data_IF_217136292466
#
_entry.id   IF_217136292466
#
_cell.length_a   1.000
_cell.length_b   1.000
_cell.length_c   1.000
_cell.angle_alpha   90.00
_cell.angle_beta   90.00
_cell.angle_gamma   90.00
#
_symmetry.space_group_name_H-M   'P 1'
#
loop_
_entity.id
_entity.type
_entity.pdbx_description
1 polymer ?
#
# COMPACT_ATOMS: atom_id res chain seq x y z
N UNK A 1 2.99 -2.98 23.28
CA UNK A 1 1.44 -4.49 22.90
C UNK A 1 1.95 -5.61 22.03
N UNK A 2 1.54 -6.65 22.18
CA UNK A 2 1.81 -8.24 21.42
C UNK A 2 0.80 -8.31 20.25
N UNK A 3 1.74 -8.61 18.79
CA UNK A 3 1.15 -8.56 17.63
C UNK A 3 1.84 -10.04 17.25
N UNK A 4 0.75 -11.15 16.74
CA UNK A 4 1.33 -11.96 16.23
C UNK A 4 1.93 -11.98 15.04
N UNK A 5 2.77 -12.58 14.73
CA UNK A 5 3.98 -12.23 13.52
C UNK A 5 3.24 -12.04 12.15
N UNK A 6 3.73 -11.25 11.17
CA UNK A 6 3.31 -11.75 9.87
C UNK A 6 3.03 -13.25 8.91
N UNK A 7 4.10 -13.66 9.22
CA UNK A 7 4.38 -14.76 9.14
C UNK A 7 3.32 -15.87 9.32
N UNK A 8 2.39 -16.04 10.57
CA UNK A 8 1.22 -16.73 11.00
C UNK A 8 0.33 -16.45 10.79
N UNK A 9 -0.53 -17.50 10.36
CA UNK A 9 -2.10 -17.21 10.13
C UNK A 9 -2.64 -17.80 11.16
N UNK A 10 -3.78 -17.13 11.24
CA UNK A 10 -5.33 -17.62 12.14
C UNK A 10 -6.11 -18.65 11.15
N UNK A 11 -6.44 -19.67 11.25
CA UNK A 11 -7.22 -20.58 11.20
C UNK A 11 -7.80 -21.12 11.82
N UNK A 12 -9.61 -21.47 11.73
CA UNK A 12 -10.53 -21.50 12.70
C UNK A 12 -10.98 -22.92 11.77
N UNK A 13 -11.18 -23.59 12.57
CA UNK A 13 -12.12 -25.20 12.20
C UNK A 13 -12.95 -25.84 13.35
N UNK A 14 -14.05 -25.77 13.06
CA UNK A 14 -15.22 -26.28 14.19
C UNK A 14 -14.77 -24.90 15.37
N UNK A 15 -14.34 -25.43 16.61
CA UNK A 15 -14.19 -25.07 17.41
C UNK A 15 -12.57 -25.02 18.02
N UNK A 16 -12.08 -25.29 17.06
CA UNK A 16 -10.52 -25.00 17.24
C UNK A 16 -10.10 -23.92 16.56
N UNK A 17 -9.19 -23.27 17.32
CA UNK A 17 -8.38 -22.27 16.46
C UNK A 17 -6.93 -22.90 16.54
N UNK A 18 -6.33 -22.62 15.12
CA UNK A 18 -5.09 -22.60 14.77
C UNK A 18 -4.45 -21.64 14.59
N UNK A 19 -2.84 -21.41 15.15
CA UNK A 19 -2.02 -21.17 14.33
C UNK A 19 -1.20 -21.92 13.46
N UNK A 20 -0.94 -21.35 12.02
CA UNK A 20 -0.11 -22.14 11.17
C UNK A 20 1.03 -20.87 10.65
N UNK A 21 2.04 -21.94 10.35
CA UNK A 21 3.48 -20.86 9.93
C UNK A 21 3.15 -21.12 8.43
N UNK A 22 2.51 -19.85 7.92
CA UNK A 22 2.43 -19.94 6.46
C UNK A 22 3.75 -19.98 5.36
N UNK A 23 5.30 -20.27 5.76
CA UNK A 23 6.00 -20.67 4.73
C UNK A 23 6.23 -22.67 4.61
N UNK A 24 6.21 -22.77 5.99
CA UNK A 24 6.10 -23.95 6.42
C UNK A 24 4.52 -24.99 6.45
N UNK A 25 3.54 -24.41 6.40
CA UNK A 25 2.48 -24.59 6.63
C UNK A 25 2.03 -25.73 7.63
N UNK A 26 3.26 -25.59 8.49
CA UNK A 26 2.53 -25.98 9.95
C UNK A 26 1.97 -25.63 11.50
N UNK A 27 1.45 -26.53 11.92
CA UNK A 27 0.43 -25.88 12.65
C UNK A 27 1.80 -25.65 13.92
N UNK A 28 1.45 -24.45 14.55
CA UNK A 28 2.50 -23.66 15.58
C UNK A 28 1.82 -24.24 17.07
N UNK A 29 0.48 -23.98 17.09
CA UNK A 29 -0.36 -24.22 18.30
C UNK A 29 -1.75 -24.03 18.10
N UNK A 30 -2.54 -24.83 18.94
CA UNK A 30 -4.20 -25.16 18.68
C UNK A 30 -4.52 -24.62 20.12
N UNK A 31 -5.79 -24.49 20.35
CA UNK A 31 -6.61 -24.51 21.27
C UNK A 31 -7.96 -24.01 21.20
N UNK A 32 -8.94 -24.63 22.13
CA UNK A 32 -9.99 -24.38 21.85
C UNK A 32 -10.94 -23.32 22.38
N UNK A 33 -11.57 -22.85 21.53
CA UNK A 33 -12.59 -21.64 21.56
C UNK A 33 -14.09 -21.56 22.03
N UNK A 34 -14.26 -22.60 22.38
CA UNK A 34 -15.73 -23.15 23.03
C UNK A 34 -16.33 -21.71 23.56
N UNK A 35 -17.96 -21.51 23.44
CA UNK A 35 -17.99 -20.05 23.76
C UNK A 35 -17.54 -18.67 23.66
N UNK A 36 -16.77 -18.72 23.01
CA UNK A 36 -15.72 -17.32 22.75
C UNK A 36 -16.08 -16.08 21.35
N UNK A 37 -16.18 -15.28 21.00
CA UNK A 37 -16.26 -14.33 20.04
C UNK A 37 -14.88 -14.67 19.20
N UNK A 38 -14.89 -15.22 18.15
CA UNK A 38 -13.98 -16.23 17.29
C UNK A 38 -13.30 -14.64 16.65
N UNK A 39 -14.22 -13.80 15.82
CA UNK A 39 -14.06 -12.50 15.51
C UNK A 39 -13.17 -11.82 16.32
N UNK A 40 -13.40 -11.91 17.47
CA UNK A 40 -13.02 -10.60 18.39
C UNK A 40 -11.18 -11.47 18.82
N UNK A 41 -11.37 -12.82 19.04
CA UNK A 41 -9.78 -13.15 19.06
C UNK A 41 -9.10 -13.42 17.96
N UNK A 42 -9.29 -13.28 16.61
CA UNK A 42 -8.69 -12.88 16.07
C UNK A 42 -8.43 -11.79 15.68
N UNK A 43 -9.05 -10.74 16.13
CA UNK A 43 -8.36 -9.35 15.83
C UNK A 43 -7.44 -8.99 16.92
N UNK A 44 -7.94 -9.51 18.32
CA UNK A 44 -6.75 -9.14 19.37
C UNK A 44 -5.40 -9.78 19.19
N UNK A 45 -5.45 -11.03 18.52
CA UNK A 45 -4.29 -11.42 17.91
C UNK A 45 -3.22 -10.94 17.23
N UNK A 46 -4.21 -10.49 16.19
CA UNK A 46 -3.53 -9.40 14.55
C UNK A 46 -3.46 -8.17 14.78
N UNK A 47 -4.07 -7.64 16.20
CA UNK A 47 -4.39 -5.91 16.07
C UNK A 47 -3.97 -5.67 17.64
N UNK A 48 -3.70 -6.90 18.92
CA UNK A 48 -3.10 -6.74 19.68
C UNK A 48 -4.27 -5.73 21.15
N UNK A 49 -3.14 -6.38 22.19
CA UNK A 49 -4.35 -5.84 23.36
C UNK A 49 -3.79 -4.78 23.92
N UNK A 50 -4.17 -3.48 24.45
CA UNK A 50 -3.66 -2.67 25.42
C UNK A 50 -3.54 -3.63 26.63
N UNK A 51 -2.69 -2.99 27.71
CA UNK A 51 -1.25 -3.22 28.23
C UNK A 51 -2.57 -3.15 29.95
N UNK A 52 -3.64 -2.96 29.72
CA UNK A 52 -4.69 -3.07 30.70
C UNK A 52 -4.85 -4.40 30.67
N UNK A 53 -5.29 -4.36 32.81
CA UNK A 53 -6.52 -5.76 33.24
C UNK A 53 -7.58 -6.16 32.80
N UNK A 54 -7.48 -7.16 31.96
CA UNK A 54 -8.79 -7.32 30.31
C UNK A 54 -9.53 -7.97 31.65
N UNK A 55 -10.92 -7.69 31.82
CA UNK A 55 -11.79 -8.37 32.09
C UNK A 55 -12.89 -9.48 31.58
N UNK A 56 -12.84 -9.45 30.35
CA UNK A 56 -12.53 -10.48 28.92
C UNK A 56 -12.04 -11.26 28.91
N UNK A 57 -13.03 -12.35 28.32
CA UNK A 57 -12.86 -13.99 28.43
C UNK A 57 -11.42 -14.11 27.18
N UNK A 58 -12.05 -13.56 26.13
CA UNK A 58 -11.19 -13.18 24.97
C UNK A 58 -9.85 -13.03 25.16
N UNK A 59 -9.61 -11.83 25.84
CA UNK A 59 -8.44 -10.74 25.91
C UNK A 59 -7.49 -11.96 26.96
N UNK A 60 -8.05 -12.40 28.15
CA UNK A 60 -7.28 -13.59 29.24
C UNK A 60 -6.76 -14.65 28.71
N UNK A 61 -7.82 -15.14 27.32
CA UNK A 61 -7.30 -16.02 26.54
C UNK A 61 -5.41 -15.73 25.86
N UNK A 62 -6.02 -14.51 24.98
CA UNK A 62 -5.05 -13.97 24.22
C UNK A 62 -3.50 -13.70 25.18
N UNK A 63 -4.12 -12.96 26.34
CA UNK A 63 -2.27 -13.19 27.38
C UNK A 63 -2.24 -14.25 27.55
N UNK A 64 -2.83 -15.46 27.53
CA UNK A 64 -2.09 -16.43 28.49
C UNK A 64 -1.25 -16.92 27.30
N UNK A 65 -1.89 -17.36 26.15
CA UNK A 65 -1.17 -17.42 24.79
C UNK A 65 0.08 -16.66 24.26
N UNK A 66 0.29 -15.21 24.74
CA UNK A 66 1.21 -14.63 24.37
C UNK A 66 2.39 -15.03 25.48
N UNK A 67 1.82 -15.31 27.16
CA UNK A 67 2.74 -15.75 27.76
C UNK A 67 3.35 -17.09 27.48
N UNK A 68 2.63 -18.13 27.22
CA UNK A 68 3.25 -19.25 26.76
C UNK A 68 3.84 -19.46 25.43
N UNK A 69 3.63 -18.81 24.50
CA UNK A 69 4.29 -18.75 23.48
C UNK A 69 4.58 -17.94 22.92
N UNK A 70 5.75 -16.82 23.38
CA UNK A 70 6.08 -15.25 23.66
C UNK A 70 7.11 -15.26 22.15
N UNK A 71 7.54 -16.16 21.64
CA UNK A 71 8.18 -16.39 20.14
C UNK A 71 7.46 -15.95 18.72
N UNK A 72 6.42 -16.11 18.59
CA UNK A 72 5.10 -15.79 17.78
C UNK A 72 4.58 -14.28 18.01
N UNK A 73 5.00 -13.68 18.98
CA UNK A 73 4.45 -12.10 18.63
C UNK A 73 5.81 -11.64 18.66
N UNK A 74 5.39 -10.37 18.38
CA UNK A 74 6.06 -9.21 18.20
C UNK A 74 5.64 -7.96 19.28
N UNK A 75 6.36 -7.75 20.40
CA UNK A 75 5.89 -6.64 20.81
C UNK A 75 6.26 -5.34 20.06
N UNK A 76 5.26 -5.28 19.65
CA UNK A 76 5.30 -3.02 19.28
C UNK A 76 5.23 -2.16 20.27
N UNK A 77 5.65 -0.89 19.89
CA UNK A 77 5.37 -0.06 20.83
C UNK A 77 3.98 0.94 19.62
N UNK A 78 3.57 1.91 20.43
CA UNK A 78 2.48 2.40 19.60
C UNK A 78 2.72 3.34 18.71
N UNK A 79 4.01 3.67 18.19
CA UNK A 79 4.67 4.43 17.10
C UNK A 79 4.48 3.62 15.67
N UNK A 80 5.22 1.89 16.24
CA UNK A 80 5.30 0.53 15.16
C UNK A 80 3.72 -0.05 15.16
N UNK A 81 2.42 -0.20 15.79
CA UNK A 81 1.29 -0.25 15.86
C UNK A 81 0.77 -0.22 14.51
N UNK A 82 0.77 1.15 14.19
CA UNK A 82 -0.35 1.53 12.60
C UNK A 82 0.25 1.21 11.53
N UNK A 83 1.74 1.06 11.62
CA UNK A 83 2.79 0.26 10.28
C UNK A 83 2.14 -1.39 10.45
N UNK A 84 2.65 -1.87 11.33
CA UNK A 84 2.62 -3.45 11.48
C UNK A 84 0.70 -3.54 11.24
N UNK A 85 -0.11 -3.02 12.28
CA UNK A 85 -1.37 -3.21 11.52
C UNK A 85 -1.91 -2.95 9.85
N UNK A 86 -1.21 -1.92 9.42
CA UNK A 86 -1.37 -1.92 7.79
C UNK A 86 -1.28 -3.18 7.02
N UNK A 87 0.24 -3.41 7.54
CA UNK A 87 0.97 -4.48 7.06
C UNK A 87 0.55 -5.59 7.41
N UNK A 88 -0.34 -5.82 8.46
CA UNK A 88 -1.25 -7.39 8.57
C UNK A 88 -2.75 -6.94 7.52
N UNK A 89 -3.07 -6.00 7.32
CA UNK A 89 -4.86 -6.24 6.80
C UNK A 89 -4.19 -6.66 5.42
N UNK A 90 -2.99 -5.87 4.58
CA UNK A 90 -2.35 -6.36 3.00
C UNK A 90 -2.00 -7.72 3.69
N UNK A 91 -1.31 -8.15 4.51
CA UNK A 91 -0.94 -9.43 4.52
C UNK A 91 -2.19 -10.42 4.44
N UNK A 92 -2.94 -10.62 5.38
CA UNK A 92 -4.37 -11.22 4.70
C UNK A 92 -5.35 -11.14 3.19
N UNK A 93 -5.18 -10.18 3.03
CA UNK A 93 -5.78 -9.20 1.81
C UNK A 93 -4.85 -10.45 0.45
N UNK A 94 -3.55 -10.42 0.68
CA UNK A 94 -2.80 -10.96 -0.52
C UNK A 94 -2.51 -12.26 -0.16
N UNK A 95 -2.77 -12.97 0.73
CA UNK A 95 -2.46 -14.18 1.39
C UNK A 95 -2.03 -15.40 0.70
N UNK A 96 -3.20 -15.00 -0.13
CA UNK A 96 -3.74 -16.69 -0.62
C UNK A 96 -3.09 -16.75 -1.97
N UNK A 97 -2.93 -14.87 -2.81
CA UNK A 97 -2.63 -15.20 -4.33
C UNK A 97 -1.52 -14.69 -4.26
N UNK A 98 -0.64 -15.17 -3.25
CA UNK A 98 1.42 -15.78 -4.01
C UNK A 98 1.37 -16.38 -4.69
N UNK A 99 2.49 -16.41 -5.49
CA UNK A 99 2.77 -17.09 -6.58
C UNK A 99 3.25 -18.61 -5.74
N UNK A 100 3.73 -18.45 -4.67
CA UNK A 100 4.73 -19.74 -3.64
C UNK A 100 4.57 -19.08 -2.40
N UNK A 101 5.11 -20.34 -1.65
CA UNK A 101 5.47 -20.22 -0.26
C UNK A 101 7.20 -19.24 0.01
N UNK A 102 7.95 -19.45 -1.70
CA UNK A 102 9.28 -18.68 -1.20
C UNK A 102 8.74 -17.09 -1.48
N UNK A 103 7.74 -16.88 -2.66
CA UNK A 103 7.45 -15.19 -2.95
C UNK A 103 7.29 -14.72 -1.32
N UNK A 104 6.40 -15.56 -1.20
CA UNK A 104 5.62 -14.70 0.52
C UNK A 104 6.53 -14.88 1.76
N UNK A 105 7.73 -15.50 1.63
CA UNK A 105 8.87 -15.29 2.38
C UNK A 105 9.81 -14.52 2.10
N UNK A 106 9.88 -14.06 0.63
CA UNK A 106 10.45 -12.57 0.23
C UNK A 106 9.91 -11.44 0.65
N UNK A 107 8.83 -11.61 0.54
CA UNK A 107 8.01 -10.28 0.91
C UNK A 107 7.92 -10.14 2.60
N UNK A 108 7.89 -11.08 3.29
CA UNK A 108 7.87 -11.00 4.76
C UNK A 108 9.60 -10.24 5.12
N UNK A 109 10.18 -10.67 4.27
CA UNK A 109 11.58 -10.12 4.63
C UNK A 109 11.91 -8.99 4.16
N UNK A 110 11.40 -8.49 3.25
CA UNK A 110 10.99 -7.03 2.95
C UNK A 110 10.25 -5.86 4.10
N UNK A 111 9.54 -6.71 4.57
CA UNK A 111 8.44 -6.21 5.76
C UNK A 111 9.21 -6.30 6.75
N UNK A 112 10.18 -7.40 6.90
CA UNK A 112 11.29 -7.00 8.45
C UNK A 112 11.85 -5.70 8.02
N UNK A 113 13.06 -6.01 6.82
CA UNK A 113 13.63 -4.91 6.68
C UNK A 113 13.10 -3.38 6.87
N UNK A 114 11.77 -3.29 6.58
CA UNK A 114 10.91 -2.46 6.37
C UNK A 114 10.74 -1.34 7.98
N UNK A 115 10.55 -2.34 8.65
CA UNK A 115 10.10 -2.27 10.11
C UNK A 115 11.06 -1.63 10.98
N UNK A 116 12.30 -2.49 10.83
CA UNK A 116 13.32 -1.94 11.18
C UNK A 116 14.00 -0.71 10.64
N UNK A 117 14.45 -0.52 9.65
CA UNK A 117 15.15 0.64 8.75
C UNK A 117 14.37 2.18 9.08
N UNK A 118 13.01 2.10 9.95
CA UNK A 118 12.30 3.71 10.17
C UNK A 118 12.24 4.37 9.04
N UNK A 119 12.72 3.94 7.78
CA UNK A 119 12.46 4.42 6.53
C UNK A 119 10.97 4.59 5.94
N UNK A 120 10.36 5.54 5.67
CA UNK A 120 8.67 5.87 4.99
C UNK A 120 9.36 6.25 3.37
N UNK A 121 8.53 5.75 2.58
CA UNK A 121 8.14 6.07 1.51
C UNK A 121 8.00 7.63 0.81
N UNK A 122 8.96 8.29 0.68
CA UNK A 122 9.08 9.64 0.30
C UNK A 122 7.52 9.66 -0.95
N UNK A 123 6.52 10.57 -0.88
CA UNK A 123 5.91 10.65 -1.50
C UNK A 123 5.50 12.18 -1.88
N UNK A 124 5.55 13.12 -2.71
CA UNK A 124 5.28 14.33 -3.28
C UNK A 124 4.19 14.26 -3.82
N UNK A 125 2.59 15.01 -3.15
CA UNK A 125 1.50 14.73 -3.77
C UNK A 125 0.95 16.28 -4.20
N UNK A 126 1.41 16.44 -5.77
CA UNK A 126 0.93 17.86 -6.73
C UNK A 126 -0.15 18.02 -7.41
N UNK A 127 -1.01 17.63 -6.30
CA UNK A 127 -2.82 17.74 -6.88
C UNK A 127 -3.23 18.94 -6.06
N UNK A 128 -4.48 20.02 -6.68
CA UNK A 128 -4.78 20.65 -5.76
C UNK A 128 -6.26 20.19 -6.00
N UNK A 129 -7.07 20.73 -4.80
CA UNK A 129 -8.62 19.80 -4.22
C UNK A 129 -8.69 18.67 -4.02
N UNK A 130 -7.40 18.02 -3.50
CA UNK A 130 -8.04 16.47 -2.61
C UNK A 130 -7.30 16.94 -1.54
N UNK A 131 -7.73 17.36 -0.69
CA UNK A 131 -7.46 17.86 1.02
C UNK A 131 -7.53 16.55 1.72
N UNK A 132 -8.33 16.01 1.51
CA UNK A 132 -8.99 14.45 2.46
C UNK A 132 -7.76 13.62 1.68
N UNK A 133 -7.60 13.64 0.73
CA UNK A 133 -6.48 12.63 0.07
C UNK A 133 -5.03 13.22 0.89
N UNK A 134 -4.43 14.23 0.60
CA UNK A 134 -3.37 14.50 1.61
C UNK A 134 -3.17 14.62 2.64
N UNK A 135 -4.75 14.96 3.41
CA UNK A 135 -4.78 14.31 4.86
C UNK A 135 -4.31 13.01 5.34
N UNK A 136 -5.06 11.70 4.52
CA UNK A 136 -4.97 10.98 4.44
C UNK A 136 -3.79 9.85 4.31
N UNK A 137 -2.95 10.57 3.63
CA UNK A 137 -1.47 10.21 3.35
C UNK A 137 -0.43 10.67 4.33
N UNK A 138 -0.78 11.84 4.87
CA UNK A 138 0.02 12.55 6.00
C UNK A 138 0.21 11.52 7.29
N UNK A 139 -1.25 11.17 7.90
CA UNK A 139 -1.18 10.26 8.52
C UNK A 139 -1.01 8.79 8.33
N UNK A 140 -0.51 7.92 7.26
CA UNK A 140 -0.34 7.12 6.34
C UNK A 140 0.99 6.68 7.31
N UNK A 141 1.24 5.15 8.05
CA UNK A 141 2.29 4.85 8.36
C UNK A 141 3.51 4.37 7.51
N UNK A 142 2.86 4.04 6.34
CA UNK A 142 4.26 3.64 5.17
C UNK A 142 4.73 4.69 4.19
N UNK A 143 4.32 6.02 4.83
CA UNK A 143 4.30 7.13 3.92
C UNK A 143 5.03 8.27 4.75
N UNK A 144 5.74 9.24 3.91
CA UNK A 144 6.35 10.37 4.69
C UNK A 144 6.03 11.43 3.45
N UNK A 145 4.90 12.12 3.50
CA UNK A 145 4.18 12.96 2.34
C UNK A 145 5.22 14.38 2.32
N UNK A 146 5.70 14.65 1.64
CA UNK A 146 5.87 16.48 1.07
C UNK A 146 4.65 17.30 0.12
N UNK A 147 3.89 17.96 0.88
CA UNK A 147 2.97 18.64 -0.51
C UNK A 147 3.14 19.65 -0.55
N UNK A 148 3.37 20.04 -2.10
CA UNK A 148 3.65 21.41 -2.21
C UNK A 148 2.19 21.82 -2.41
N UNK A 149 2.05 23.49 -1.85
CA UNK A 149 1.14 24.52 -2.66
C UNK A 149 1.41 25.51 -2.46
N UNK A 150 1.79 25.22 -4.05
CA UNK A 150 2.16 26.57 -4.96
C UNK A 150 3.42 27.35 -4.63
N UNK A 151 3.95 26.49 -3.93
CA UNK A 151 5.74 26.89 -3.50
C UNK A 151 6.28 26.47 -4.67
N UNK A 152 7.27 26.63 -5.35
CA UNK A 152 8.68 26.12 -6.21
C UNK A 152 9.30 25.14 -5.35
N UNK A 153 9.43 23.88 -5.49
CA UNK A 153 10.34 23.34 -4.85
C UNK A 153 11.81 23.84 -5.42
N UNK A 154 12.24 24.58 -4.30
CA UNK A 154 13.42 25.63 -4.63
C UNK A 154 14.48 24.55 -4.67
N UNK A 155 14.81 24.77 -5.77
CA UNK A 155 16.49 23.98 -6.17
C UNK A 155 16.87 22.93 -5.26
N UNK A 156 15.90 22.05 -4.30
CA UNK A 156 16.23 21.51 -3.54
C UNK A 156 16.66 19.66 -4.26
N UNK A 157 18.01 19.28 -4.04
CA UNK A 157 17.89 18.11 -5.28
C UNK A 157 17.40 16.97 -4.30
N UNK A 158 15.74 17.09 -3.69
CA UNK A 158 15.36 15.97 -2.89
C UNK A 158 14.68 15.14 -4.11
N UNK A 159 14.96 13.71 -3.76
CA UNK A 159 14.36 12.72 -4.79
C UNK A 159 13.53 11.97 -4.18
N UNK A 160 12.22 11.73 -4.71
CA UNK A 160 11.32 11.01 -4.10
C UNK A 160 11.25 9.90 -4.54
N UNK A 161 10.30 9.00 -4.08
CA UNK A 161 9.82 7.55 -4.30
C UNK A 161 8.94 7.51 -4.96
N UNK A 162 7.75 8.02 -4.98
CA UNK A 162 7.01 8.40 -6.12
C UNK A 162 6.19 9.60 -5.89
N UNK A 163 6.07 10.29 -6.91
CA UNK A 163 5.27 11.63 -7.33
C UNK A 163 3.77 11.12 -8.03
N UNK A 164 2.85 12.02 -7.15
CA UNK A 164 1.43 11.65 -7.50
C UNK A 164 1.36 13.46 -7.69
N UNK A 165 1.03 13.16 -9.51
CA UNK A 165 0.35 14.67 -10.16
C UNK A 165 -0.83 14.14 -11.32
N UNK A 166 -0.95 15.47 -11.47
CA UNK A 166 -2.14 15.52 -12.62
C UNK A 166 -1.16 15.63 -14.33
N UNK A 167 -1.75 14.77 -15.02
CA UNK A 167 -0.94 15.34 -16.62
C UNK A 167 -1.09 17.32 -16.81
N UNK A 168 0.25 17.64 -17.03
CA UNK A 168 0.49 19.34 -17.22
C UNK A 168 1.35 19.26 -18.51
N UNK A 169 1.33 18.42 -19.30
CA UNK A 169 2.04 18.45 -20.23
C UNK A 169 3.91 17.90 -20.64
N UNK A 170 4.20 17.20 -21.65
CA UNK A 170 5.71 16.92 -21.29
C UNK A 170 6.95 17.12 -21.12
N UNK A 171 6.53 18.78 -20.77
CA UNK A 171 8.09 19.64 -20.53
C UNK A 171 7.72 19.68 -19.18
N UNK A 172 6.44 19.85 -18.38
CA UNK A 172 6.72 20.18 -17.03
C UNK A 172 6.74 18.78 -16.56
N UNK A 173 6.08 17.84 -17.11
CA UNK A 173 6.65 16.45 -16.46
C UNK A 173 7.48 16.13 -16.40
N UNK A 174 8.57 16.32 -17.74
CA UNK A 174 10.36 16.05 -17.58
C UNK A 174 10.47 16.75 -16.07
N UNK A 175 10.09 18.16 -15.25
CA UNK A 175 10.76 18.21 -13.90
C UNK A 175 10.63 16.81 -12.88
N UNK A 176 9.22 16.23 -13.13
CA UNK A 176 9.49 15.69 -12.07
C UNK A 176 10.19 14.22 -12.55
N UNK A 177 10.45 13.78 -13.80
CA UNK A 177 11.53 12.82 -14.09
C UNK A 177 12.94 12.45 -13.48
N UNK A 178 13.39 13.87 -12.89
CA UNK A 178 14.64 13.92 -12.38
C UNK A 178 14.91 13.77 -11.03
N UNK A 179 13.47 13.86 -10.47
CA UNK A 179 13.05 13.72 -9.24
C UNK A 179 12.39 12.87 -8.69
N UNK A 180 11.86 11.92 -9.36
CA UNK A 180 11.24 10.67 -8.52
C UNK A 180 11.54 9.28 -9.10
N UNK A 181 11.44 8.25 -8.42
CA UNK A 181 11.53 6.89 -8.86
C UNK A 181 10.72 6.36 -9.35
N UNK A 182 9.55 6.81 -9.37
CA UNK A 182 8.08 6.78 -9.66
C UNK A 182 7.13 7.91 -10.04
N UNK A 183 6.50 7.54 -11.19
CA UNK A 183 5.34 8.91 -11.08
C UNK A 183 4.01 8.32 -11.58
N UNK A 184 3.05 8.61 -11.12
CA UNK A 184 1.56 8.31 -10.88
C UNK A 184 1.03 9.64 -11.41
N UNK A 185 -0.24 9.26 -12.30
CA UNK A 185 -1.18 10.42 -12.89
C UNK A 185 -2.39 9.58 -12.21
N UNK A 186 -3.38 11.27 -11.93
CA UNK A 186 -4.35 11.33 -11.17
C UNK A 186 -5.01 12.06 -12.76
N UNK A 187 -6.17 11.91 -12.88
CA UNK A 187 -7.14 12.72 -14.17
C UNK A 187 -8.45 12.24 -13.95
N UNK A 188 -8.99 13.28 -13.18
CA UNK A 188 -10.34 13.32 -13.22
C UNK A 188 -11.26 14.53 -14.09
N UNK A 189 -12.38 13.98 -14.32
CA UNK A 189 -13.36 14.80 -14.95
C UNK A 189 -14.88 14.77 -14.91
N UNK A 190 -15.46 15.60 -15.46
CA UNK A 190 -17.11 15.22 -15.24
C UNK A 190 -17.59 13.69 -15.35
N UNK A 191 -17.05 12.98 -16.08
CA UNK A 191 -17.38 11.67 -16.48
C UNK A 191 -16.43 10.41 -16.35
N UNK A 192 -15.38 10.60 -15.34
CA UNK A 192 -14.28 9.43 -15.13
C UNK A 192 -13.61 9.73 -14.35
N UNK A 193 -12.74 9.27 -13.14
CA UNK A 193 -12.01 8.93 -12.15
C UNK A 193 -10.67 8.15 -13.04
N UNK A 194 -9.52 8.68 -13.75
CA UNK A 194 -8.47 7.88 -13.59
C UNK A 194 -7.27 7.86 -12.93
N UNK A 195 -6.76 6.76 -12.30
CA UNK A 195 -5.45 5.96 -11.13
C UNK A 195 -4.56 5.41 -12.16
N UNK A 196 -3.48 6.60 -12.52
CA UNK A 196 -2.17 5.79 -13.28
C UNK A 196 -2.32 5.86 -14.79
N UNK A 197 -1.66 5.62 -15.12
CA UNK A 197 -0.36 4.86 -15.19
C UNK A 197 0.50 4.96 -13.86
N UNK A 198 1.61 3.98 -13.13
CA UNK A 198 2.51 4.43 -12.48
C UNK A 198 3.31 3.81 -13.03
N UNK A 199 4.24 4.85 -13.26
CA UNK A 199 5.92 4.89 -14.38
C UNK A 199 7.00 4.70 -13.67
N UNK A 200 7.86 3.85 -13.90
CA UNK A 200 9.14 3.65 -13.10
C UNK A 200 9.67 4.41 -14.30
N UNK A 201 10.43 5.72 -13.93
CA UNK A 201 10.71 7.04 -14.14
C UNK A 201 12.11 6.31 -15.21
N UNK A 202 13.00 5.82 -14.32
CA UNK A 202 14.12 5.01 -15.25
C UNK A 202 14.01 4.07 -16.35
N UNK A 203 13.38 3.33 -15.96
CA UNK A 203 12.51 2.42 -17.18
C UNK A 203 11.90 2.51 -18.37
N UNK A 204 10.96 3.19 -18.24
CA UNK A 204 10.09 3.81 -19.21
C UNK A 204 9.82 5.49 -19.60
N UNK A 205 9.33 5.96 -20.49
CA UNK A 205 9.04 7.08 -21.22
C UNK A 205 7.44 7.15 -20.30
N UNK A 206 7.29 8.80 -19.83
CA UNK A 206 6.17 9.09 -19.75
C UNK A 206 5.23 9.47 -21.60
N UNK A 207 4.45 8.83 -21.43
CA UNK A 207 3.40 9.21 -22.54
C UNK A 207 2.81 10.42 -22.50
N UNK A 208 2.66 11.01 -23.91
CA UNK A 208 2.41 12.34 -24.06
C UNK A 208 0.70 11.94 -23.72
N UNK A 209 0.44 13.23 -22.85
CA UNK A 209 -0.87 13.18 -22.61
C UNK A 209 -1.60 14.33 -23.47
N UNK A 210 -2.65 14.33 -24.39
CA UNK A 210 -3.11 15.05 -24.85
C UNK A 210 -3.51 16.46 -23.97
N UNK A 211 -3.17 17.68 -24.48
CA UNK A 211 -3.44 18.67 -23.59
C UNK A 211 -4.64 18.92 -23.99
N UNK A 212 -5.58 18.36 -23.22
CA UNK A 212 -6.87 19.21 -22.81
C UNK A 212 -6.88 19.81 -21.68
N UNK A 213 -7.37 21.02 -22.51
CA UNK A 213 -7.65 22.42 -21.71
C UNK A 213 -8.69 21.92 -20.40
N UNK A 214 -8.26 22.08 -19.04
CA UNK A 214 -9.46 21.64 -17.97
C UNK A 214 -10.36 22.52 -18.41
N UNK A 215 -11.41 21.73 -18.95
CA UNK A 215 -12.66 21.53 -18.95
C UNK A 215 -13.51 21.49 -17.51
N UNK A 216 -13.30 22.91 -16.67
CA UNK A 216 -13.95 22.93 -15.72
C UNK A 216 -13.24 21.68 -14.19
N UNK A 217 -12.52 22.24 -13.54
CA UNK A 217 -12.28 21.19 -12.23
C UNK A 217 -13.31 20.44 -11.80
N UNK A 218 -14.00 19.30 -11.93
CA UNK A 218 -14.76 19.04 -11.73
C UNK A 218 -14.73 18.91 -9.92
N UNK A 219 -16.01 19.24 -9.08
CA UNK A 219 -16.26 18.86 -7.91
C UNK A 219 -16.00 17.26 -7.53
N UNK A 220 -15.06 16.96 -6.98
CA UNK A 220 -14.97 15.67 -6.37
C UNK A 220 -15.56 15.65 -5.03
N UNK A 221 -16.56 14.28 -5.06
CA UNK A 221 -17.20 14.21 -3.55
C UNK A 221 -15.96 13.35 -2.28
N UNK A 222 -16.77 13.49 -1.25
CA UNK A 222 -15.89 12.94 -0.23
C UNK A 222 -15.88 11.74 -0.41
N UNK A 223 -16.86 10.83 -1.04
CA UNK A 223 -16.39 9.25 -1.31
C UNK A 223 -16.24 8.81 -2.41
N UNK A 224 -15.48 9.98 -2.86
CA UNK A 224 -14.72 9.45 -4.18
C UNK A 224 -13.51 10.27 -3.42
N UNK A 225 -13.01 10.90 -3.02
CA UNK A 225 -11.83 10.95 -2.34
C UNK A 225 -11.57 9.98 -1.34
N UNK A 226 -12.60 9.21 -0.66
CA UNK A 226 -12.30 8.09 -0.01
C UNK A 226 -11.74 6.86 -0.64
N UNK A 227 -12.50 6.99 -2.19
CA UNK A 227 -12.66 5.50 -2.87
C UNK A 227 -11.11 5.86 -3.48
N UNK A 228 -10.48 6.80 -4.01
CA UNK A 228 -9.50 7.44 -4.46
C UNK A 228 -8.22 7.10 -3.52
N UNK A 229 -7.89 7.47 -2.39
CA UNK A 229 -7.77 7.07 -1.66
C UNK A 229 -6.69 5.49 -1.06
N UNK A 230 -8.21 5.01 -1.07
CA UNK A 230 -7.92 3.19 -1.30
C UNK A 230 -7.17 3.03 -2.36
N UNK A 231 -7.74 3.27 -3.38
CA UNK A 231 -6.73 2.54 -4.39
C UNK A 231 -5.65 2.89 -4.78
N UNK A 232 -5.27 4.59 -4.37
CA UNK A 232 -3.76 4.76 -4.44
C UNK A 232 -3.05 4.28 -3.19
N UNK A 233 -2.96 4.19 -2.09
CA UNK A 233 -2.72 3.81 -0.90
C UNK A 233 -2.10 2.06 -1.05
N UNK A 234 -3.62 1.32 -1.86
CA UNK A 234 -3.44 0.13 -2.30
C UNK A 234 -1.97 -0.66 -3.77
N UNK A 235 -2.09 0.40 -4.27
CA UNK A 235 -0.90 0.76 -5.46
C UNK A 235 0.35 0.80 -4.81
N UNK A 236 0.80 1.84 -4.12
CA UNK A 236 1.75 2.30 -3.60
C UNK A 236 2.23 1.03 -2.23
N UNK A 237 1.19 0.88 -2.08
CA UNK A 237 1.79 -0.58 -0.78
C UNK A 237 2.25 -1.91 -1.59
N UNK A 238 1.93 -2.29 -3.10
CA UNK A 238 2.12 -2.86 -3.69
C UNK A 238 3.98 -2.66 -4.23
N UNK A 239 3.34 -1.56 -4.70
CA UNK A 239 5.05 -0.52 -5.00
C UNK A 239 6.31 -1.23 -3.81
N UNK A 240 5.69 -0.81 -2.95
CA UNK A 240 6.81 -0.33 -1.81
C UNK A 240 7.71 -1.78 -1.43
N UNK A 241 6.49 -2.83 -1.70
CA UNK A 241 6.84 -4.61 -1.35
C UNK A 241 7.50 -4.94 -2.89
N UNK A 242 7.25 -4.64 -4.05
CA UNK A 242 7.37 -5.46 -4.90
C UNK A 242 6.58 -5.87 -5.38
N UNK A 243 5.18 -6.60 -5.09
CA UNK A 243 4.45 -7.70 -4.82
C UNK A 243 3.87 -7.87 -6.29
N UNK A 244 4.40 -7.49 -7.43
CA UNK A 244 3.68 -7.15 -8.97
C UNK A 244 4.58 -8.44 -9.11
N UNK A 245 5.75 -8.91 -8.67
CA UNK A 245 6.59 -10.24 -9.43
C UNK A 245 5.84 -11.57 -7.97
N UNK A 246 5.31 -11.55 -6.96
CA UNK A 246 5.20 -12.38 -6.04
C UNK A 246 3.56 -12.92 -6.00
N UNK A 247 2.59 -12.23 -6.71
CA UNK A 247 1.25 -12.50 -6.57
C UNK A 247 0.45 -12.91 -7.93
N UNK A 248 0.12 -13.76 -7.99
CA UNK A 248 -0.74 -14.54 -9.15
C UNK A 248 -1.88 -14.15 -9.83
N UNK A 249 -2.14 -13.16 -9.40
CA UNK A 249 -3.40 -11.83 -9.63
C UNK A 249 -2.60 -10.86 -10.50
N UNK A 250 -3.01 -10.08 -11.44
CA UNK A 250 -2.61 -8.78 -12.12
C UNK A 250 -3.27 -7.60 -10.53
N UNK A 251 -2.92 -7.25 -10.04
CA UNK A 251 -3.57 -6.37 -8.92
C UNK A 251 -3.58 -5.25 -9.26
N UNK A 252 -3.77 -4.70 -10.54
CA UNK A 252 -4.58 -3.83 -10.83
C UNK A 252 -3.09 -2.67 -11.02
N UNK A 253 -1.90 -3.22 -11.19
CA UNK A 253 -0.37 -2.72 -10.56
C UNK A 253 -0.59 -1.09 -12.32
N UNK A 254 -0.82 -0.15 -12.41
CA UNK A 254 -0.95 0.83 -13.14
C UNK A 254 0.33 1.13 -13.88
N UNK A 255 1.01 0.57 -13.58
CA UNK A 255 2.72 0.19 -14.57
C UNK A 255 1.79 -0.01 -16.11
N UNK A 256 0.42 -0.82 -16.64
CA UNK A 256 0.50 -1.01 -18.16
C UNK A 256 -0.88 -0.29 -18.04
N UNK A 257 -1.63 -0.05 -16.67
CA UNK A 257 -3.08 -0.17 -17.14
C UNK A 257 -3.42 1.21 -16.34
N UNK A 258 -4.29 2.00 -16.81
CA UNK A 258 -5.05 3.22 -15.92
C UNK A 258 -6.17 2.29 -15.30
N UNK A 259 -6.32 2.47 -13.67
CA UNK A 259 -7.98 2.29 -13.44
C UNK A 259 -8.85 3.28 -13.13
N UNK A 260 -9.83 2.99 -14.05
CA UNK A 260 -11.02 4.12 -14.57
C UNK A 260 -12.11 3.56 -13.79
N UNK A 261 -12.85 4.75 -12.93
CA UNK A 261 -14.15 4.39 -12.43
C UNK A 261 -14.81 5.65 -13.07
N UNK A 262 -15.99 5.14 -13.92
CA UNK A 262 -17.12 5.88 -14.81
C UNK A 262 -18.06 6.56 -13.45
N UNK A 263 -17.85 7.70 -13.06
CA UNK A 263 -18.89 8.46 -12.29
C UNK A 263 -20.32 8.38 -13.01
N UNK A 264 -20.77 7.92 -14.17
CA UNK A 264 -21.98 8.03 -14.43
C UNK A 264 -22.86 6.55 -14.73
N UNK A 265 -21.62 5.65 -14.23
CA UNK A 265 -22.38 4.28 -14.37
C UNK A 265 -21.94 3.43 -13.11
N UNK A 266 -20.62 3.81 -12.54
CA UNK A 266 -20.44 3.60 -11.07
C UNK A 266 -19.31 1.92 -11.65
N UNK A 267 -19.12 2.15 -12.97
CA UNK A 267 -18.11 0.94 -13.16
C UNK A 267 -16.85 1.48 -13.13
N UNK A 268 -15.89 0.10 -12.03
CA UNK A 268 -14.34 -0.09 -12.27
C UNK A 268 -14.19 -0.77 -13.23
N UNK A 269 -12.83 -0.25 -14.00
CA UNK A 269 -12.34 -1.39 -15.02
C UNK A 269 -11.13 -0.87 -15.34
N UNK A 270 -10.02 -1.92 -15.77
CA UNK A 270 -8.49 -0.93 -15.82
C UNK A 270 -8.58 -1.12 -17.64
N UNK A 271 -8.02 0.30 -17.87
CA UNK A 271 -7.95 0.59 -18.89
C UNK A 271 -6.40 0.42 -19.51
N UNK A 272 -5.71 -0.31 -20.49
CA UNK A 272 -4.60 -0.42 -20.89
C UNK A 272 -3.72 1.31 -21.42
N UNK A 273 -2.55 1.07 -20.70
CA UNK A 273 -2.05 2.40 -21.51
C UNK A 273 -0.29 1.96 -22.42
N UNK A 274 -0.77 2.43 -23.16
CA UNK A 274 0.66 2.20 -23.48
C UNK A 274 2.04 2.86 -23.47
N UNK A 275 3.01 2.26 -22.87
CA UNK A 275 4.44 2.90 -22.42
C UNK A 275 5.53 2.30 -23.01
N UNK A 276 6.46 2.88 -23.55
CA UNK A 276 7.84 2.92 -24.22
C UNK A 276 8.79 2.85 -23.51
N UNK A 277 9.88 1.11 -23.69
CA UNK A 277 10.57 1.46 -22.91
C UNK A 277 11.58 2.88 -23.03
N UNK A 278 12.38 3.48 -22.12
CA UNK A 278 13.33 4.55 -22.45
C UNK A 278 14.51 3.75 -23.22
N UNK A 279 14.72 4.41 -24.94
CA UNK A 279 15.75 3.68 -25.46
C UNK A 279 17.40 4.56 -24.88
N UNK A 280 18.18 3.83 -24.17
CA UNK A 280 19.55 4.27 -23.64
C UNK A 280 19.80 4.97 -24.87
N UNK A 281 20.00 6.03 -25.64
CA UNK A 281 20.98 6.56 -26.72
C UNK A 281 22.16 6.06 -26.05
N UNK A 282 22.53 5.52 -27.44
CA UNK A 282 24.12 5.15 -27.04
C UNK A 282 25.27 6.42 -27.10
N UNK A 283 24.65 7.50 -26.79
CA UNK A 283 25.15 8.78 -25.92
C UNK A 283 25.64 8.71 -24.72
N UNK A 284 25.04 7.62 -24.17
CA UNK A 284 24.78 8.01 -22.81
C UNK A 284 25.90 7.02 -21.77
N UNK A 285 26.52 6.25 -22.63
CA UNK A 285 27.18 4.96 -22.54
C UNK A 285 28.86 5.36 -22.33
N UNK A 286 29.13 6.03 -22.98
CA UNK A 286 30.45 6.87 -22.96
C UNK A 286 30.13 8.41 -22.48
N UNK A 287 30.57 8.25 -20.84
CA UNK A 287 30.53 9.10 -20.14
C UNK A 287 30.96 8.35 -18.72
#
# INVERSE_FOLDING_TARGET
>A
MYLLNHQYEIKVFENIMFVHDSISDEVKFAFEIYNLDKGKLKKLFYFGLEKTISFHREEQIVQKVVQRYPNYFTNCNDLKRNCFRLIREYTELFRYEFISTQHFSDYLKEVEVFLKRKKRMKLLFDIEGYEYIKQAFQNNPLMEITGVQGEVLNDTQETFDVIITEPNGEREDRKWLERAEAIMFLNTDSKKIAIGPLIYVKKFQIPSFANEEPKEYPIILEQEQHLLYYFIERILYIYAFNLNQKLLKDTCIPVRHSLILDRVDLKGYSKTVTIYPRVETLVDAVK
#
